data_IF_614916397011
#
_entry.id   IF_614916397011
#
_cell.length_a   1.000
_cell.length_b   1.000
_cell.length_c   1.000
_cell.angle_alpha   90.00
_cell.angle_beta   90.00
_cell.angle_gamma   90.00
#
_symmetry.space_group_name_H-M   'P 1'
#
loop_
_entity.id
_entity.type
_entity.pdbx_description
1 polymer ?
#
# COMPACT_ATOMS: atom_id res chain seq x y z
N UNK A 1 35.50 -1.96 8.92
CA UNK A 1 34.44 -2.97 9.03
C UNK A 1 34.18 -3.64 7.94
N UNK A 2 33.50 -5.00 7.88
CA UNK A 2 33.07 -5.78 6.49
C UNK A 2 31.40 -5.41 6.44
N UNK A 3 31.17 -5.08 5.52
CA UNK A 3 29.79 -5.64 4.91
C UNK A 3 29.11 -6.76 4.96
N UNK A 4 28.23 -7.33 5.68
CA UNK A 4 27.74 -8.61 5.89
C UNK A 4 26.18 -9.24 5.80
N UNK A 5 25.62 -8.24 5.02
CA UNK A 5 24.04 -8.22 4.77
C UNK A 5 23.77 -6.73 3.30
N UNK A 6 22.88 -6.67 2.73
CA UNK A 6 22.10 -5.70 1.93
C UNK A 6 20.49 -5.96 1.71
N UNK A 7 20.31 -4.43 2.53
CA UNK A 7 19.04 -4.76 2.67
C UNK A 7 18.21 -3.87 1.71
N UNK A 8 17.47 -4.33 0.76
CA UNK A 8 16.43 -3.17 -0.59
C UNK A 8 15.19 -3.00 -0.16
N UNK A 9 15.13 -1.72 -0.21
CA UNK A 9 13.78 -0.90 -0.06
C UNK A 9 12.60 -1.75 -0.93
N UNK A 10 11.47 -1.49 -0.94
CA UNK A 10 10.67 -2.13 -2.27
C UNK A 10 10.62 -1.27 -3.03
N UNK A 11 9.64 0.58 -2.61
CA UNK A 11 8.88 1.15 -3.65
C UNK A 11 10.40 1.99 -3.80
N UNK A 12 10.28 2.27 -4.99
CA UNK A 12 11.20 2.55 -6.39
C UNK A 12 12.56 2.28 -6.02
N UNK A 13 13.19 0.89 -5.78
CA UNK A 13 13.85 0.40 -5.61
C UNK A 13 13.86 -1.20 -6.52
N UNK A 14 12.78 -1.86 -6.14
CA UNK A 14 12.49 -2.84 -6.72
C UNK A 14 11.17 -2.77 -7.34
N UNK A 15 10.51 -2.18 -7.10
CA UNK A 15 9.08 -2.11 -7.56
C UNK A 15 8.51 -0.40 -8.03
N UNK A 16 8.29 -0.09 -9.26
CA UNK A 16 7.80 1.52 -9.24
C UNK A 16 6.36 1.74 -9.05
N UNK A 17 5.91 2.79 -8.51
CA UNK A 17 4.50 3.16 -8.51
C UNK A 17 3.59 3.41 -9.26
N UNK A 18 3.99 2.55 -10.69
CA UNK A 18 3.15 3.44 -12.05
C UNK A 18 2.06 3.36 -12.10
N UNK A 19 1.15 2.01 -11.43
CA UNK A 19 0.06 1.55 -11.70
C UNK A 19 -0.84 2.26 -10.25
N UNK A 20 -0.56 3.34 -9.58
CA UNK A 20 -0.77 3.73 -8.27
C UNK A 20 -2.61 4.10 -8.65
N UNK A 21 -2.85 5.00 -9.53
CA UNK A 21 -4.31 5.27 -10.30
C UNK A 21 -4.89 4.37 -10.56
N UNK A 22 -5.25 3.35 -11.10
CA UNK A 22 -6.01 2.08 -11.02
C UNK A 22 -6.04 1.19 -9.50
N UNK A 23 -5.50 1.21 -8.96
CA UNK A 23 -5.20 0.65 -7.54
C UNK A 23 -5.98 1.73 -6.73
N UNK A 24 -5.94 2.81 -7.02
CA UNK A 24 -6.71 3.93 -5.96
C UNK A 24 -8.24 3.61 -6.69
N UNK A 25 -8.71 4.03 -7.98
CA UNK A 25 -10.25 3.74 -8.27
C UNK A 25 -10.61 2.55 -7.58
N UNK A 26 -9.64 1.30 -7.59
CA UNK A 26 -10.14 -0.11 -7.37
C UNK A 26 -11.05 0.45 -5.67
N UNK A 27 -10.33 0.89 -5.03
CA UNK A 27 -10.83 1.62 -3.78
C UNK A 27 -11.08 2.73 -3.43
N UNK A 28 -11.84 3.47 -4.01
CA UNK A 28 -12.79 4.08 -4.24
C UNK A 28 -14.10 3.84 -4.59
N UNK A 29 -13.99 2.90 -5.79
CA UNK A 29 -15.28 2.14 -6.11
C UNK A 29 -15.72 1.45 -5.12
N UNK A 30 -14.91 0.58 -4.29
CA UNK A 30 -15.77 0.09 -3.18
C UNK A 30 -16.07 0.96 -2.03
N UNK A 31 -15.45 1.98 -1.65
CA UNK A 31 -15.56 2.69 -0.86
C UNK A 31 -17.29 3.88 -0.81
N UNK A 32 -17.50 3.89 -2.23
CA UNK A 32 -18.82 4.35 -3.06
C UNK A 32 -19.74 2.88 -3.17
N UNK A 33 -19.70 1.95 -3.52
CA UNK A 33 -20.89 0.57 -3.39
C UNK A 33 -21.20 0.23 -1.60
N UNK A 34 -20.67 1.01 -0.71
CA UNK A 34 -20.33 0.66 0.78
C UNK A 34 -21.01 1.99 1.27
N UNK A 35 -20.62 2.45 1.16
CA UNK A 35 -21.17 4.24 1.73
C UNK A 35 -22.56 4.62 0.83
N UNK A 36 -22.56 4.27 -0.21
CA UNK A 36 -23.63 4.79 -1.08
C UNK A 36 -23.43 6.69 -1.47
N UNK A 37 -22.32 7.10 -0.80
CA UNK A 37 -21.65 8.43 -1.21
C UNK A 37 -21.10 8.59 -2.59
N UNK A 38 -21.25 9.80 -3.44
CA UNK A 38 -20.68 9.65 -4.63
C UNK A 38 -19.07 9.82 -4.67
N UNK A 39 -18.69 9.19 -5.57
CA UNK A 39 -17.42 9.22 -5.96
C UNK A 39 -16.31 10.46 -5.64
N UNK A 40 -16.97 11.57 -5.90
CA UNK A 40 -16.42 12.33 -5.80
C UNK A 40 -16.11 13.01 -4.39
N UNK A 41 -16.70 13.06 -3.33
CA UNK A 41 -16.83 12.94 -1.94
C UNK A 41 -15.84 11.76 -1.48
N UNK A 42 -16.14 10.53 -1.86
CA UNK A 42 -15.35 9.55 -1.30
C UNK A 42 -13.53 9.93 -1.47
N UNK A 43 -13.67 10.29 -2.65
CA UNK A 43 -12.30 10.62 -3.48
C UNK A 43 -11.66 12.15 -2.69
N UNK A 44 -12.36 13.07 -2.37
CA UNK A 44 -12.14 14.23 -1.89
C UNK A 44 -11.71 13.51 -0.84
N UNK A 45 -12.19 12.65 0.68
CA UNK A 45 -12.30 12.29 1.74
C UNK A 45 -10.93 11.71 2.01
N UNK A 46 -10.15 10.33 0.64
CA UNK A 46 -9.53 9.70 0.96
C UNK A 46 -8.24 10.84 0.02
N UNK A 47 -8.49 12.17 -0.33
CA UNK A 47 -7.27 12.83 -0.39
C UNK A 47 -6.76 13.71 0.91
N UNK A 48 -7.71 13.77 1.88
CA UNK A 48 -7.66 14.29 2.89
C UNK A 48 -6.49 13.14 4.03
N UNK A 49 -7.42 11.64 4.50
CA UNK A 49 -6.85 10.72 4.54
C UNK A 49 -5.51 10.09 3.99
N UNK A 50 -5.20 10.29 2.64
CA UNK A 50 -3.84 10.59 2.84
C UNK A 50 -2.84 11.97 3.46
N UNK A 51 -3.51 12.92 3.71
CA UNK A 51 -2.63 13.67 4.17
C UNK A 51 -2.07 12.99 5.62
N UNK A 52 -3.45 12.88 6.38
CA UNK A 52 -3.00 12.45 7.59
C UNK A 52 -2.08 11.24 7.57
N UNK A 53 -2.11 10.08 6.31
CA UNK A 53 -1.05 9.20 6.72
C UNK A 53 0.24 9.96 6.07
N UNK A 54 0.40 10.68 5.11
CA UNK A 54 1.85 11.16 5.21
C UNK A 54 2.32 11.98 6.49
N UNK A 55 1.22 12.64 7.60
CA UNK A 55 1.81 13.34 8.62
C UNK A 55 2.06 12.56 9.49
N UNK A 56 0.94 11.30 9.89
CA UNK A 56 1.45 10.36 11.01
C UNK A 56 2.87 9.56 10.12
N UNK A 57 3.43 9.43 9.42
CA UNK A 57 4.49 8.66 8.79
C UNK A 57 5.63 9.41 9.08
N UNK A 58 5.36 10.78 8.93
CA UNK A 58 6.81 11.98 9.02
C UNK A 58 6.82 12.22 10.66
N UNK A 59 5.68 12.01 11.11
CA UNK A 59 6.14 13.35 12.45
C UNK A 59 5.99 12.16 13.54
N UNK A 60 5.44 10.92 13.32
CA UNK A 60 4.99 9.98 15.00
C UNK A 60 5.59 8.49 14.04
N UNK A 61 6.42 8.47 12.93
CA UNK A 61 7.20 6.96 12.57
C UNK A 61 6.54 5.94 12.38
N UNK A 62 4.84 6.27 12.29
CA UNK A 62 4.04 4.93 12.10
C UNK A 62 3.60 4.79 10.81
N UNK A 63 3.48 3.42 10.59
CA UNK A 63 3.18 3.18 8.79
C UNK A 63 1.35 2.64 9.29
N UNK A 64 0.55 3.35 8.69
CA UNK A 64 -0.67 3.43 9.09
C UNK A 64 -1.19 2.13 7.78
N UNK A 65 -2.05 1.32 8.43
CA UNK A 65 -2.59 0.04 7.36
C UNK A 65 -3.96 0.35 6.79
N UNK A 66 -4.16 -0.96 6.32
CA UNK A 66 -5.87 -0.72 5.22
C UNK A 66 -6.84 -0.57 6.12
N UNK A 67 -6.98 -0.97 7.81
CA UNK A 67 -7.96 -0.78 8.48
C UNK A 67 -7.74 0.77 9.20
N UNK A 68 -6.80 1.30 9.37
CA UNK A 68 -6.51 2.66 9.32
C UNK A 68 -7.33 3.39 8.46
N UNK A 69 -6.97 3.42 7.51
CA UNK A 69 -7.50 3.75 5.83
C UNK A 69 -9.03 3.77 6.39
N UNK A 70 -10.08 2.49 6.14
CA UNK A 70 -11.17 2.46 6.56
C UNK A 70 -12.10 3.35 7.55
N UNK A 71 -11.15 3.54 8.94
CA UNK A 71 -11.39 4.35 10.18
C UNK A 71 -11.31 5.49 9.87
N UNK A 72 -10.49 6.04 9.09
CA UNK A 72 -10.33 7.12 9.00
C UNK A 72 -11.14 8.09 7.89
N UNK A 73 -11.45 7.28 6.78
CA UNK A 73 -12.41 7.34 5.69
C UNK A 73 -13.66 7.65 6.10
N UNK A 74 -14.03 6.34 7.03
CA UNK A 74 -15.34 6.90 8.03
C UNK A 74 -15.28 7.77 9.04
N UNK A 75 -14.53 8.23 9.39
CA UNK A 75 -14.53 9.67 10.39
C UNK A 75 -14.44 10.49 9.23
N UNK A 76 -13.43 10.76 8.22
CA UNK A 76 -13.93 11.85 7.36
C UNK A 76 -15.09 12.10 6.39
N UNK A 77 -15.61 10.93 6.15
CA UNK A 77 -17.07 10.93 5.37
C UNK A 77 -18.20 11.53 6.57
N UNK A 78 -17.74 11.20 7.88
CA UNK A 78 -18.64 11.45 9.01
C UNK A 78 -19.84 10.51 8.42
N UNK A 79 -19.51 9.27 8.45
CA UNK A 79 -20.46 7.94 8.11
C UNK A 79 -19.88 6.71 8.74
N UNK A 80 -20.98 5.60 8.83
CA UNK A 80 -20.22 4.49 9.22
C UNK A 80 -20.64 3.53 8.48
N UNK A 81 -20.20 2.09 8.32
CA UNK A 81 -20.71 0.81 7.81
C UNK A 81 -20.65 -0.08 8.66
N UNK A 82 -21.35 -0.95 8.13
CA UNK A 82 -21.18 -2.38 9.21
C UNK A 82 -19.69 -2.87 9.23
N UNK A 83 -19.17 -3.51 10.79
CA UNK A 83 -18.43 -4.61 10.93
C UNK A 83 -17.66 -5.14 9.45
N UNK A 84 -18.38 -6.13 9.11
CA UNK A 84 -18.28 -6.96 7.62
C UNK A 84 -17.76 -6.08 6.73
N UNK A 85 -18.69 -4.66 6.63
CA UNK A 85 -18.41 -4.09 4.79
C UNK A 85 -16.87 -3.40 5.48
N UNK A 86 -16.58 -3.26 6.58
CA UNK A 86 -15.30 -2.49 7.27
C UNK A 86 -14.12 -3.75 7.01
N UNK A 87 -14.11 -4.69 7.38
CA UNK A 87 -13.52 -5.68 6.94
C UNK A 87 -13.01 -6.07 5.43
N UNK A 88 -13.71 -6.14 4.63
CA UNK A 88 -13.87 -5.85 3.40
C UNK A 88 -13.44 -5.11 2.67
N UNK A 89 -13.72 -3.60 3.02
CA UNK A 89 -12.79 -2.49 2.47
C UNK A 89 -11.50 -2.62 3.18
N UNK A 90 -10.96 -2.94 4.09
CA UNK A 90 -9.75 -2.87 4.42
C UNK A 90 -9.07 -4.26 3.48
N UNK A 91 -9.44 -5.21 3.23
CA UNK A 91 -9.18 -6.43 2.55
C UNK A 91 -9.23 -6.06 1.29
N UNK A 92 -9.88 -5.52 0.14
CA UNK A 92 -10.03 -4.60 -0.73
C UNK A 92 -8.74 -3.53 -0.81
N UNK A 93 -8.54 -2.49 0.41
CA UNK A 93 -7.58 -1.74 0.98
C UNK A 93 -6.41 -2.73 0.13
N UNK A 94 -6.40 -3.84 0.96
CA UNK A 94 -4.78 -4.07 1.14
C UNK A 94 -4.32 -5.05 -0.33
N UNK A 95 -5.19 -5.57 -0.98
CA UNK A 95 -5.02 -6.83 -2.18
C UNK A 95 -5.48 -6.20 -3.51
N UNK A 96 -5.96 -4.41 -3.86
CA UNK A 96 -5.34 -4.16 -4.87
C UNK A 96 -4.14 -3.95 -5.83
N UNK A 97 -3.03 -4.36 -4.94
CA UNK A 97 -1.82 -4.12 -5.62
C UNK A 97 -1.16 -5.46 -6.21
N UNK A 98 -2.33 -7.00 -5.53
CA UNK A 98 -1.97 -7.98 -6.06
C UNK A 98 -2.93 -8.19 -7.13
N UNK A 99 -4.11 -7.56 -7.21
CA UNK A 99 -5.00 -7.60 -8.50
C UNK A 99 -4.02 -6.70 -10.13
N UNK A 100 -3.74 -5.53 -9.44
CA UNK A 100 -3.24 -4.96 -10.18
C UNK A 100 -1.15 -4.34 -9.78
N UNK A 101 -0.74 -5.22 -9.78
CA UNK A 101 0.52 -5.31 -9.66
C UNK A 101 1.39 -4.46 -10.37
N UNK A 102 2.51 -3.74 -9.56
CA UNK A 102 3.41 -2.87 -10.05
C UNK A 102 4.41 -3.23 -10.72
N UNK A 103 5.11 -2.74 -12.16
CA UNK A 103 6.41 -3.31 -12.76
C UNK A 103 7.28 -3.03 -11.96
N UNK A 104 8.39 -4.01 -12.35
CA UNK A 104 9.62 -4.30 -11.37
C UNK A 104 10.64 -2.74 -12.17
N UNK A 105 11.53 -2.13 -11.18
CA UNK A 105 12.46 -1.25 -11.65
C UNK A 105 13.45 -1.87 -12.81
N UNK A 106 13.77 -1.06 -13.82
CA UNK A 106 14.55 -1.57 -14.85
C UNK A 106 15.84 -1.83 -13.97
N UNK A 107 16.51 -3.46 -14.00
CA UNK A 107 17.43 -3.81 -13.86
C UNK A 107 17.27 -4.12 -12.21
N UNK A 108 16.20 -4.06 -11.38
CA UNK A 108 16.62 -4.39 -10.16
C UNK A 108 16.07 -5.83 -9.61
N UNK A 109 15.73 -7.32 -10.20
CA UNK A 109 16.04 -8.35 -10.52
C UNK A 109 17.38 -8.92 -10.58
N UNK A 110 17.94 -7.96 -11.86
CA UNK A 110 19.32 -8.84 -12.03
C UNK A 110 20.13 -8.02 -10.68
N UNK A 111 20.31 -7.27 -10.08
CA UNK A 111 20.84 -6.34 -9.55
C UNK A 111 20.72 -7.50 -7.79
N UNK A 112 19.39 -7.35 -7.70
CA UNK A 112 18.96 -8.05 -6.70
C UNK A 112 19.47 -9.96 -6.55
N UNK A 113 19.68 -10.57 -7.82
CA UNK A 113 19.93 -11.92 -7.91
C UNK A 113 22.03 -11.75 -7.56
N UNK A 114 22.17 -10.64 -8.26
CA UNK A 114 24.06 -10.75 -8.52
C UNK A 114 24.47 -10.36 -6.87
N UNK A 115 23.38 -10.10 -5.90
CA UNK A 115 23.75 -9.45 -5.10
C UNK A 115 23.55 -10.63 -3.54
N UNK A 116 22.35 -11.19 -4.30
CA UNK A 116 22.66 -12.52 -3.26
C UNK A 116 23.54 -14.03 -3.55
N UNK A 117 24.20 -13.63 -4.77
CA UNK A 117 25.32 -14.19 -4.43
C UNK A 117 26.20 -14.19 -3.64
N UNK A 118 26.78 -13.27 -3.17
CA UNK A 118 27.51 -12.64 -2.94
C UNK A 118 27.26 -12.30 -1.62
N UNK A 119 26.09 -11.69 -0.51
CA UNK A 119 26.04 -11.43 0.63
C UNK A 119 24.41 -12.15 0.73
N UNK A 120 24.34 -12.06 2.03
CA UNK A 120 22.85 -12.45 2.48
C UNK A 120 22.20 -11.07 2.20
N UNK A 121 21.01 -10.99 1.29
CA UNK A 121 19.76 -9.87 1.58
C UNK A 121 18.81 -9.99 2.30
N UNK A 122 18.17 -9.03 2.14
CA UNK A 122 16.57 -8.71 2.88
C UNK A 122 15.80 -7.52 2.13
N UNK A 123 14.53 -7.44 2.66
CA UNK A 123 13.43 -6.25 2.33
C UNK A 123 13.52 -5.41 3.63
N UNK A 124 13.71 -4.15 3.29
CA UNK A 124 13.14 -2.89 4.53
C UNK A 124 12.06 -2.16 3.88
N UNK A 125 11.13 -2.08 4.06
CA UNK A 125 10.02 -1.02 3.13
C UNK A 125 8.83 -1.18 4.04
N UNK A 126 8.57 0.85 4.28
CA UNK A 126 7.20 0.86 4.86
C UNK A 126 6.25 0.57 3.33
N UNK A 127 4.85 -0.38 3.67
CA UNK A 127 4.20 -0.78 2.87
C UNK A 127 2.98 -0.29 2.97
N UNK A 128 2.55 0.67 3.71
CA UNK A 128 1.40 0.86 4.40
C UNK A 128 -0.08 0.49 3.99
N UNK A 129 -1.16 0.89 3.11
CA UNK A 129 -2.13 0.57 2.24
C UNK A 129 -1.95 -0.84 1.48
N UNK A 130 -0.64 -1.27 1.27
CA UNK A 130 -0.33 -2.70 0.70
C UNK A 130 0.41 -3.55 1.45
N UNK A 131 -0.42 -3.91 2.32
CA UNK A 131 0.95 -4.89 3.55
C UNK A 131 1.72 -5.46 2.87
N UNK A 132 2.67 -6.33 3.92
CA UNK A 132 3.81 -6.82 3.35
C UNK A 132 3.32 -8.31 3.09
N UNK A 133 1.97 -9.10 3.47
CA UNK A 133 1.62 -10.13 2.78
C UNK A 133 1.38 -10.09 1.16
N UNK A 134 0.96 -8.96 0.96
CA UNK A 134 0.72 -9.25 -0.12
C UNK A 134 1.32 -8.49 -1.07
N UNK A 135 2.65 -7.61 -0.87
CA UNK A 135 3.99 -7.62 -1.58
C UNK A 135 4.65 -8.67 -1.91
N UNK A 136 4.56 -9.71 -0.82
CA UNK A 136 5.50 -11.03 -0.43
C UNK A 136 4.75 -12.07 -1.91
N UNK A 137 3.63 -11.83 -2.22
CA UNK A 137 3.00 -12.55 -3.34
C UNK A 137 3.27 -11.96 -4.43
N UNK A 138 3.79 -10.52 -4.55
CA UNK A 138 4.46 -10.50 -5.66
C UNK A 138 5.93 -10.76 -5.99
N UNK A 139 6.47 -10.76 -4.85
CA UNK A 139 8.21 -11.14 -4.66
C UNK A 139 7.98 -12.56 -5.33
N UNK A 140 7.28 -13.42 -5.23
CA UNK A 140 6.97 -15.22 -5.35
C UNK A 140 6.84 -15.40 -6.96
N UNK A 141 6.34 -14.69 -8.02
CA UNK A 141 5.91 -14.56 -9.17
C UNK A 141 7.55 -14.34 -9.80
#
# INVERSE_FOLDING_TARGET
MTIKAITFDFWKTLYQDNRGETRHKIRMDAFVRHTGLSYDEVTAASRLVFQEFERVHKEEQVTLGPHDKVRLMMKELKTQVSEDAALELAEISATAIVVHPPDPVEGAVEAVKKTAEKLPIGIISDTATSPGRCLRQLLER
#
